data_IF_649500350250
#
_entry.id   IF_649500350250
#
_cell.length_a   1.000
_cell.length_b   1.000
_cell.length_c   1.000
_cell.angle_alpha   90.00
_cell.angle_beta   90.00
_cell.angle_gamma   90.00
#
_symmetry.space_group_name_H-M   'P 1'
#
loop_
_entity.id
_entity.type
_entity.pdbx_description
1 polymer ?
#
# COMPACT_ATOMS: atom_id res chain seq x y z
N UNK A 1 -1.07 31.00 4.70
CA UNK A 1 -0.94 31.14 3.20
C UNK A 1 -1.69 29.15 2.49
N UNK A 2 -2.65 29.39 1.48
CA UNK A 2 -3.33 28.48 1.64
C UNK A 2 -2.66 27.45 0.07
N UNK A 3 -2.56 25.91 0.39
CA UNK A 3 -1.75 25.00 -0.94
C UNK A 3 -2.65 25.45 -2.40
N UNK A 4 -3.52 26.29 -2.09
CA UNK A 4 -4.74 26.75 -3.42
C UNK A 4 -3.61 27.48 -4.52
N UNK A 5 -3.83 26.22 -6.13
CA UNK A 5 -2.49 26.65 -6.88
C UNK A 5 -1.54 26.41 -7.09
N UNK A 6 -1.12 25.98 -5.76
CA UNK A 6 0.55 25.25 -5.37
C UNK A 6 0.55 24.15 -6.97
N UNK A 7 1.77 24.12 -7.61
CA UNK A 7 1.69 23.48 -9.21
C UNK A 7 3.03 22.14 -8.83
N UNK A 8 2.88 20.81 -8.26
CA UNK A 8 3.40 19.79 -8.19
C UNK A 8 3.40 18.54 -8.82
N UNK A 9 4.67 18.08 -9.14
CA UNK A 9 5.19 17.09 -10.32
C UNK A 9 5.07 16.14 -9.03
N UNK A 10 4.18 14.94 -9.33
CA UNK A 10 4.24 13.86 -8.97
C UNK A 10 4.95 12.74 -9.58
N UNK A 11 5.96 12.10 -9.14
CA UNK A 11 6.36 11.48 -10.43
C UNK A 11 6.43 9.48 -9.53
N UNK A 12 5.65 8.93 -10.14
CA UNK A 12 5.56 7.00 -9.59
C UNK A 12 6.51 6.37 -10.51
N UNK A 13 6.77 5.51 -9.90
CA UNK A 13 7.13 4.50 -10.90
C UNK A 13 6.02 3.04 -11.08
N UNK A 14 5.05 3.51 -10.47
CA UNK A 14 3.90 2.08 -10.51
C UNK A 14 3.09 2.97 -11.27
N UNK A 15 2.56 2.20 -12.07
CA UNK A 15 1.50 2.60 -13.30
C UNK A 15 0.51 2.80 -12.92
N UNK A 16 -0.57 4.16 -12.79
CA UNK A 16 -1.75 4.46 -12.24
C UNK A 16 -2.74 3.33 -13.11
N UNK A 17 -2.60 2.10 -13.93
CA UNK A 17 -3.63 0.89 -14.44
C UNK A 17 -3.42 -0.34 -13.01
N UNK A 18 -2.27 0.25 -12.12
CA UNK A 18 -1.77 -1.30 -11.56
C UNK A 18 -2.80 -0.71 -10.33
N UNK A 19 -2.86 -1.71 -9.47
CA UNK A 19 -3.36 -1.79 -7.77
C UNK A 19 -2.79 -0.86 -6.82
N UNK A 20 -1.46 -0.71 -6.85
CA UNK A 20 -0.62 0.18 -6.27
C UNK A 20 -1.10 1.89 -6.81
N UNK A 21 -1.10 2.04 -7.82
CA UNK A 21 -1.49 3.44 -8.52
C UNK A 21 -2.98 3.89 -8.66
N UNK A 22 -3.90 2.56 -8.57
CA UNK A 22 -5.61 2.64 -7.89
C UNK A 22 -5.24 3.07 -6.53
N UNK A 23 -5.15 2.26 -5.77
CA UNK A 23 -5.64 2.54 -4.37
C UNK A 23 -4.41 3.04 -3.54
N UNK A 24 -3.60 4.31 -3.53
CA UNK A 24 -2.33 4.37 -2.91
C UNK A 24 -1.44 5.62 -3.66
N UNK A 25 -1.82 6.10 -4.86
CA UNK A 25 -1.65 7.47 -5.86
C UNK A 25 -2.82 8.35 -5.98
N UNK A 26 -4.03 7.78 -6.93
CA UNK A 26 -5.21 8.39 -7.52
C UNK A 26 -6.24 9.07 -6.29
N UNK A 27 -6.33 8.27 -5.01
CA UNK A 27 -7.09 9.01 -3.98
C UNK A 27 -6.80 10.01 -3.38
N UNK A 28 -5.05 9.71 -3.17
CA UNK A 28 -4.18 10.77 -2.93
C UNK A 28 -4.50 12.23 -3.42
N UNK A 29 -3.89 11.89 -4.28
CA UNK A 29 -4.16 13.40 -5.50
C UNK A 29 -4.94 13.92 -6.03
N UNK A 30 -6.60 12.89 -5.99
CA UNK A 30 -8.00 13.48 -5.99
C UNK A 30 -8.20 14.57 -4.78
N UNK A 31 -7.77 13.96 -3.49
CA UNK A 31 -8.34 14.77 -2.14
C UNK A 31 -6.94 16.33 -2.15
N UNK A 32 -5.88 15.87 -2.41
CA UNK A 32 -4.96 17.60 -2.23
C UNK A 32 -5.19 18.36 -3.46
N UNK A 33 -5.61 17.90 -4.54
CA UNK A 33 -6.20 18.50 -5.85
C UNK A 33 -7.83 19.36 -5.50
N UNK A 34 -8.43 18.72 -4.67
CA UNK A 34 -10.14 19.44 -3.94
C UNK A 34 -9.41 20.49 -2.83
N UNK A 35 -7.99 20.45 -2.06
CA UNK A 35 -7.89 21.26 -1.77
C UNK A 35 -7.14 22.07 -2.34
N UNK A 36 -6.81 21.91 -3.53
CA UNK A 36 -6.50 23.31 -4.69
C UNK A 36 -5.55 22.98 -5.34
N UNK A 37 -4.59 21.91 -4.71
CA UNK A 37 -2.66 21.44 -5.45
C UNK A 37 -3.40 21.47 -6.86
N UNK A 38 -2.79 21.88 -7.48
CA UNK A 38 -2.88 21.40 -9.25
C UNK A 38 -1.04 20.36 -9.11
N UNK A 39 -2.09 19.34 -10.17
CA UNK A 39 -0.64 17.64 -10.20
C UNK A 39 -0.88 18.10 -11.71
N UNK A 40 0.77 17.50 -11.56
CA UNK A 40 1.23 16.85 -12.84
C UNK A 40 1.96 15.95 -12.84
N UNK A 41 1.15 14.39 -13.20
CA UNK A 41 1.73 13.29 -12.41
C UNK A 41 2.36 12.50 -13.40
N UNK A 42 3.39 12.27 -13.32
CA UNK A 42 4.47 11.36 -14.15
C UNK A 42 4.12 9.83 -13.66
N UNK A 43 4.00 8.88 -14.33
CA UNK A 43 3.93 7.52 -14.34
C UNK A 43 4.72 6.51 -15.16
N UNK A 44 5.45 5.30 -15.05
CA UNK A 44 5.89 4.82 -16.08
C UNK A 44 4.79 3.23 -15.84
N UNK A 45 4.18 3.08 -17.03
CA UNK A 45 3.15 2.46 -17.52
C UNK A 45 3.81 0.86 -17.92
N UNK A 46 3.23 -0.13 -17.40
CA UNK A 46 3.53 -1.96 -18.30
C UNK A 46 2.88 -2.05 -19.57
N UNK A 47 3.52 -3.05 -20.33
CA UNK A 47 3.17 -3.08 -21.52
C UNK A 47 1.38 -3.14 -21.76
N UNK A 48 0.90 -3.26 -20.83
CA UNK A 48 -0.30 -4.08 -21.03
C UNK A 48 -1.28 -2.59 -21.52
N UNK A 49 -0.66 -1.36 -20.19
CA UNK A 49 -1.27 -0.11 -21.62
C UNK A 49 -1.39 0.24 -22.52
N UNK A 50 -0.47 -0.23 -23.78
CA UNK A 50 -0.27 -0.22 -24.55
C UNK A 50 -1.06 -1.11 -25.16
N UNK A 51 -1.66 -2.13 -25.20
CA UNK A 51 -2.90 -2.65 -25.68
C UNK A 51 -4.15 -2.25 -26.12
N UNK A 52 -4.95 -2.78 -27.38
CA UNK A 52 -6.36 -1.80 -27.56
C UNK A 52 -6.84 -1.23 -26.11
N UNK A 53 -7.21 -2.38 -25.46
CA UNK A 53 -8.13 -2.06 -24.00
C UNK A 53 -7.14 -1.72 -23.11
N UNK A 54 -5.87 -1.84 -22.81
CA UNK A 54 -4.91 -0.90 -21.86
C UNK A 54 -5.08 0.41 -22.30
N UNK A 55 -5.39 0.86 -23.95
CA UNK A 55 -5.41 2.22 -24.24
C UNK A 55 -6.71 3.32 -23.93
N UNK A 56 -7.60 2.27 -23.96
CA UNK A 56 -9.15 2.80 -23.66
C UNK A 56 -8.82 2.83 -22.80
N UNK A 57 -8.56 1.72 -21.43
CA UNK A 57 -8.56 2.53 -19.84
C UNK A 57 -7.45 3.28 -19.76
N UNK A 58 -6.52 4.02 -20.02
CA UNK A 58 -5.90 5.02 -19.87
C UNK A 58 -6.60 6.41 -20.08
N UNK A 59 -7.27 6.41 -21.33
CA UNK A 59 -7.96 7.40 -22.22
C UNK A 59 -9.11 7.51 -20.95
N UNK A 60 -10.11 6.59 -20.59
CA UNK A 60 -10.95 6.97 -19.35
C UNK A 60 -10.57 7.20 -17.93
N UNK A 61 -9.19 7.18 -17.77
CA UNK A 61 -8.78 7.57 -16.51
C UNK A 61 -8.21 8.67 -16.65
N UNK A 62 -7.56 8.93 -18.09
CA UNK A 62 -6.61 10.45 -18.41
C UNK A 62 -8.10 11.60 -17.86
N UNK A 63 -9.42 11.03 -18.58
CA UNK A 63 -10.48 12.28 -18.45
C UNK A 63 -10.77 12.36 -16.90
N UNK A 64 -10.91 11.19 -16.57
CA UNK A 64 -11.04 11.19 -14.70
C UNK A 64 -10.51 12.41 -14.00
N UNK A 65 -9.00 12.29 -14.34
CA UNK A 65 -7.92 12.64 -13.83
C UNK A 65 -8.45 13.86 -13.76
N UNK A 66 -8.32 14.21 -15.59
CA UNK A 66 -8.29 15.88 -15.89
C UNK A 66 -9.44 16.38 -14.87
N UNK A 67 -10.79 15.74 -14.90
CA UNK A 67 -11.72 16.54 -14.29
C UNK A 67 -11.57 16.86 -12.56
N UNK A 68 -10.66 16.23 -12.15
CA UNK A 68 -9.78 17.01 -10.67
C UNK A 68 -8.57 17.56 -11.09
N UNK A 69 -8.31 18.40 -12.46
CA UNK A 69 -7.23 19.08 -12.26
C UNK A 69 -5.61 18.44 -12.06
N UNK A 70 -5.85 16.88 -12.09
CA UNK A 70 -4.92 16.09 -12.86
C UNK A 70 -4.40 16.00 -13.80
N UNK A 71 -2.79 16.70 -14.65
CA UNK A 71 -2.40 16.49 -15.78
C UNK A 71 -1.72 15.03 -16.07
N UNK A 72 -2.09 14.07 -16.39
CA UNK A 72 -1.70 12.74 -16.34
C UNK A 72 -0.85 12.80 -17.62
N UNK A 73 0.61 12.68 -17.14
CA UNK A 73 1.66 11.69 -18.37
C UNK A 73 1.91 10.27 -18.52
N UNK A 74 2.10 9.85 -19.04
CA UNK A 74 3.08 8.61 -18.48
C UNK A 74 3.81 7.76 -19.99
N UNK A 75 5.54 7.26 -19.32
CA UNK A 75 6.25 6.62 -19.82
C UNK A 75 6.23 5.37 -20.29
N UNK A 76 6.73 4.62 -21.21
CA UNK A 76 6.74 3.09 -20.89
C UNK A 76 7.87 2.49 -20.26
N UNK A 77 7.27 1.69 -18.80
CA UNK A 77 8.09 1.04 -18.01
C UNK A 77 8.63 -0.20 -19.02
N UNK A 78 10.36 -0.35 -18.55
CA UNK A 78 10.77 -1.29 -18.94
C UNK A 78 11.68 -1.92 -17.87
N UNK A 79 11.33 -3.85 -18.07
CA UNK A 79 11.51 -4.62 -16.63
C UNK A 79 12.80 -5.18 -17.17
N UNK A 80 12.95 -5.49 -18.33
CA UNK A 80 14.31 -6.21 -18.45
C UNK A 80 15.19 -5.79 -19.76
N UNK A 81 16.75 -5.75 -19.46
CA UNK A 81 17.89 -6.00 -18.89
C UNK A 81 17.38 -5.27 -17.73
N UNK A 82 17.85 -5.59 -15.85
CA UNK A 82 17.59 -4.64 -14.87
C UNK A 82 17.83 -3.46 -14.92
N UNK A 83 19.20 -3.05 -14.53
CA UNK A 83 19.62 -2.19 -14.56
C UNK A 83 19.97 -1.29 -15.84
N UNK A 84 20.00 -1.36 -17.17
CA UNK A 84 20.10 -1.11 -18.13
C UNK A 84 18.54 -0.03 -18.64
N UNK A 85 17.83 -0.84 -18.46
CA UNK A 85 16.10 -0.11 -18.54
C UNK A 85 15.78 0.57 -17.63
N UNK A 86 16.21 0.46 -15.90
CA UNK A 86 15.75 1.38 -15.00
C UNK A 86 16.64 2.70 -15.09
N UNK A 87 18.10 2.47 -15.48
CA UNK A 87 19.09 3.62 -15.89
C UNK A 87 17.82 4.53 -17.64
N UNK A 88 17.62 3.63 -18.26
CA UNK A 88 17.05 4.34 -19.45
C UNK A 88 15.75 4.93 -18.96
N UNK A 89 15.09 4.39 -17.87
CA UNK A 89 14.14 5.26 -17.50
C UNK A 89 14.12 6.45 -16.63
N UNK A 90 15.16 6.22 -15.65
CA UNK A 90 15.12 7.52 -14.98
C UNK A 90 16.19 8.52 -16.32
N UNK A 91 16.92 8.22 -16.86
CA UNK A 91 17.13 9.67 -18.36
C UNK A 91 15.98 9.83 -19.12
N UNK A 92 15.08 8.83 -19.56
CA UNK A 92 13.72 9.10 -19.80
C UNK A 92 12.63 10.38 -19.09
N UNK A 93 12.62 9.93 -17.83
CA UNK A 93 12.04 10.43 -16.61
C UNK A 93 12.57 12.14 -16.35
N UNK A 94 14.00 12.30 -16.66
CA UNK A 94 14.49 13.41 -16.37
C UNK A 94 14.03 14.29 -17.44
N UNK A 95 14.24 13.84 -18.64
CA UNK A 95 14.29 14.49 -20.06
C UNK A 95 12.94 14.56 -20.22
N UNK A 96 11.83 14.34 -19.77
CA UNK A 96 10.57 14.58 -19.90
C UNK A 96 9.79 15.42 -18.39
N UNK A 97 10.51 14.96 -17.11
CA UNK A 97 10.56 16.07 -16.52
C UNK A 97 10.58 17.54 -16.62
N UNK A 98 12.06 17.34 -17.14
CA UNK A 98 12.22 19.22 -17.89
C UNK A 98 11.56 19.39 -18.47
N UNK A 99 10.75 19.31 -19.12
CA UNK A 99 10.16 19.61 -20.44
C UNK A 99 8.44 20.08 -19.28
N UNK A 100 8.20 19.80 -18.10
CA UNK A 100 6.86 19.79 -17.63
C UNK A 100 6.96 20.29 -16.49
N UNK A 101 8.15 20.58 -16.22
CA UNK A 101 8.89 21.65 -15.44
C UNK A 101 8.54 22.87 -15.97
N UNK A 102 9.02 23.07 -16.89
CA UNK A 102 9.24 24.77 -17.58
C UNK A 102 7.45 24.23 -18.29
N UNK A 103 7.19 24.03 -18.51
CA UNK A 103 5.59 24.12 -19.52
C UNK A 103 4.69 24.54 -18.34
N UNK A 104 4.83 24.18 -17.04
CA UNK A 104 3.83 23.57 -15.97
C UNK A 104 4.14 24.78 -14.80
N UNK A 105 4.89 25.42 -15.08
CA UNK A 105 5.64 26.53 -13.91
C UNK A 105 5.96 25.37 -12.31
N UNK A 106 6.29 24.63 -12.30
CA UNK A 106 6.41 23.01 -11.38
C UNK A 106 7.17 24.22 -10.12
N UNK A 107 6.74 23.88 -8.84
CA UNK A 107 6.99 24.61 -7.84
C UNK A 107 7.49 23.52 -7.27
N UNK A 108 7.34 22.11 -7.16
CA UNK A 108 7.57 21.31 -6.20
C UNK A 108 7.81 20.07 -7.19
N UNK A 109 8.48 18.98 -6.51
CA UNK A 109 8.24 17.58 -7.27
C UNK A 109 8.17 16.72 -5.77
N UNK A 110 7.17 15.44 -5.77
CA UNK A 110 7.05 14.42 -4.78
C UNK A 110 7.19 13.21 -5.56
N UNK A 111 7.99 12.78 -5.05
CA UNK A 111 9.11 11.39 -5.86
C UNK A 111 8.58 10.29 -4.50
N UNK A 112 7.84 9.33 -4.89
CA UNK A 112 7.09 8.10 -4.47
C UNK A 112 7.97 7.02 -5.24
N UNK A 113 8.76 7.02 -3.54
CA UNK A 113 9.58 5.65 -4.23
C UNK A 113 11.09 5.68 -4.40
N UNK A 114 12.19 5.51 -4.25
CA UNK A 114 13.48 5.15 -4.78
C UNK A 114 14.10 5.84 -6.25
N UNK A 115 12.97 5.60 -7.51
CA UNK A 115 13.46 5.57 -8.62
C UNK A 115 13.35 7.18 -9.25
N UNK A 116 11.61 7.29 -8.79
CA UNK A 116 11.28 8.89 -8.40
C UNK A 116 12.46 10.03 -8.33
N UNK A 117 12.84 9.38 -6.87
CA UNK A 117 13.44 10.28 -5.88
C UNK A 117 14.79 10.19 -6.67
N UNK A 118 15.37 9.77 -7.51
CA UNK A 118 16.33 10.07 -8.52
C UNK A 118 16.21 11.09 -9.61
N UNK A 119 15.10 10.90 -10.21
CA UNK A 119 14.64 11.70 -11.31
C UNK A 119 14.71 12.79 -10.53
N UNK A 120 13.20 13.27 -9.24
CA UNK A 120 13.22 14.20 -8.68
C UNK A 120 14.87 15.18 -8.34
N UNK A 121 15.61 14.40 -8.15
CA UNK A 121 16.58 15.00 -7.43
C UNK A 121 17.53 16.05 -8.87
N UNK A 122 17.23 15.20 -10.07
CA UNK A 122 17.65 15.52 -10.63
C UNK A 122 17.52 17.14 -11.42
N UNK A 123 16.11 17.07 -11.54
CA UNK A 123 15.07 17.85 -11.34
C UNK A 123 15.43 19.23 -10.30
N UNK A 124 15.48 18.96 -8.85
CA UNK A 124 15.68 20.04 -8.06
C UNK A 124 16.99 20.58 -8.32
N UNK A 125 17.80 19.86 -8.59
CA UNK A 125 19.55 20.77 -8.95
C UNK A 125 19.35 21.16 -10.08
N UNK A 126 18.69 21.04 -10.71
CA UNK A 126 18.42 22.00 -12.08
C UNK A 126 17.47 23.00 -12.17
N UNK A 127 16.39 22.94 -11.49
CA UNK A 127 15.44 24.26 -11.36
C UNK A 127 15.29 24.97 -10.09
N UNK A 128 16.20 24.32 -9.02
CA UNK A 128 15.71 24.71 -7.87
C UNK A 128 14.79 24.56 -7.01
N UNK A 129 14.19 23.02 -7.50
CA UNK A 129 12.69 23.14 -6.73
C UNK A 129 12.57 22.37 -5.43
N UNK A 130 11.76 22.77 -4.71
CA UNK A 130 11.10 21.79 -3.56
C UNK A 130 11.11 20.73 -3.69
N UNK A 131 11.42 19.69 -2.72
CA UNK A 131 11.30 18.01 -3.31
C UNK A 131 11.17 17.10 -1.94
N UNK A 132 10.03 16.36 -1.79
CA UNK A 132 9.13 15.85 -1.19
C UNK A 132 9.80 14.08 -1.64
N UNK A 133 10.70 13.16 -0.47
CA UNK A 133 10.62 11.65 -0.47
C UNK A 133 10.03 11.04 -0.17
N UNK A 134 9.07 10.64 -0.24
CA UNK A 134 7.97 9.62 0.28
C UNK A 134 8.75 8.20 -0.33
N UNK A 135 9.56 7.79 0.81
CA UNK A 135 10.17 6.22 1.26
C UNK A 135 9.23 5.49 0.49
N UNK A 136 8.12 5.08 1.13
CA UNK A 136 7.25 3.75 0.65
C UNK A 136 7.83 2.40 1.22
N UNK A 137 8.86 2.09 1.42
CA UNK A 137 9.61 1.26 1.93
C UNK A 137 11.08 1.13 2.08
N UNK A 138 12.17 -0.11 2.08
CA UNK A 138 13.41 0.11 2.20
C UNK A 138 14.07 -0.92 0.68
N UNK A 139 13.71 -0.26 -0.13
CA UNK A 139 14.93 -1.01 -1.41
C UNK A 139 15.48 -1.25 -1.52
N UNK A 140 16.62 -1.10 -0.92
CA UNK A 140 17.84 -2.08 -0.62
C UNK A 140 17.81 -3.58 0.15
N UNK A 141 17.05 -3.24 1.22
CA UNK A 141 17.06 -3.79 2.77
C UNK A 141 15.64 -4.81 2.31
N UNK A 142 15.18 -4.22 1.53
CA UNK A 142 13.96 -5.78 0.82
C UNK A 142 14.15 -6.60 0.05
N UNK A 143 15.09 -5.90 -0.93
CA UNK A 143 16.44 -7.29 -2.00
C UNK A 143 17.04 -7.97 -1.05
N UNK A 144 17.81 -7.68 -0.39
CA UNK A 144 18.39 -8.77 1.01
C UNK A 144 17.32 -9.42 1.61
N UNK A 145 16.08 -9.09 2.14
CA UNK A 145 15.20 -9.65 2.40
C UNK A 145 14.59 -11.07 2.16
N UNK A 146 14.73 -10.46 0.34
CA UNK A 146 13.95 -11.37 -0.18
C UNK A 146 14.83 -12.07 -0.96
N UNK A 147 16.57 -12.27 -0.79
CA UNK A 147 17.50 -12.85 -1.11
C UNK A 147 17.99 -12.93 -2.55
N UNK A 148 17.39 -12.20 -2.66
CA UNK A 148 18.26 -11.52 -4.18
C UNK A 148 19.07 -11.12 -4.51
N UNK A 149 19.39 -10.13 -3.17
CA UNK A 149 20.75 -9.48 -3.51
C UNK A 149 21.63 -10.26 -1.65
N UNK A 150 22.97 -10.28 -1.88
CA UNK A 150 23.48 -9.91 -0.46
C UNK A 150 23.77 -8.41 -0.23
N UNK A 151 23.61 -8.33 1.03
CA UNK A 151 24.14 -7.26 1.77
C UNK A 151 25.50 -7.06 1.41
N UNK A 152 25.30 -5.40 1.34
CA UNK A 152 27.31 -5.06 0.91
C UNK A 152 27.05 -5.33 -0.78
N UNK A 153 26.76 -5.87 -1.85
CA UNK A 153 26.78 -6.41 -2.89
C UNK A 153 27.05 -5.26 -3.90
N UNK A 154 27.36 -5.19 -4.91
CA UNK A 154 27.28 -3.80 -6.13
C UNK A 154 25.83 -3.26 -5.76
N UNK A 155 25.21 -4.13 -6.35
CA UNK A 155 23.35 -3.51 -6.37
C UNK A 155 22.82 -3.11 -5.25
N UNK A 156 23.68 -3.67 -3.96
CA UNK A 156 23.16 -3.00 -2.60
C UNK A 156 23.50 -1.87 -2.23
N UNK A 157 24.54 -1.69 -2.68
CA UNK A 157 25.52 -0.16 -2.49
C UNK A 157 24.95 1.28 -3.27
N UNK A 158 25.19 0.50 -4.61
CA UNK A 158 24.32 1.46 -5.37
C UNK A 158 23.25 2.12 -5.27
N UNK A 159 22.15 1.07 -4.49
CA UNK A 159 20.64 1.43 -3.98
C UNK A 159 20.69 2.53 -2.81
N UNK A 160 21.58 2.05 -1.44
CA UNK A 160 21.96 2.46 -1.03
C UNK A 160 22.82 3.95 -0.92
N UNK A 161 22.87 4.28 -1.75
CA UNK A 161 24.13 5.91 -2.33
C UNK A 161 22.92 6.71 -3.09
N UNK A 162 22.02 5.82 -4.27
CA UNK A 162 20.61 6.60 -4.46
C UNK A 162 19.87 7.17 -2.77
N UNK A 163 19.56 6.55 -2.46
CA UNK A 163 18.83 6.30 -1.26
C UNK A 163 19.36 7.30 -0.12
N UNK A 164 20.58 7.28 0.11
CA UNK A 164 21.37 8.68 0.70
C UNK A 164 21.14 9.94 -0.03
N UNK A 165 21.71 9.73 -1.33
CA UNK A 165 21.23 11.45 -1.90
C UNK A 165 20.16 11.98 -2.13
N UNK A 166 19.28 10.93 -2.36
CA UNK A 166 17.50 11.59 -2.17
C UNK A 166 16.93 11.84 -1.18
N UNK A 167 17.64 11.27 0.10
CA UNK A 167 17.42 11.48 1.42
C UNK A 167 18.49 13.10 2.04
N UNK A 168 19.77 13.22 1.09
CA UNK A 168 19.81 14.15 1.31
C UNK A 168 19.64 15.76 0.83
N UNK A 169 19.20 14.96 -0.60
CA UNK A 169 18.33 16.36 -1.21
C UNK A 169 16.76 16.70 -0.92
N UNK A 170 16.21 16.17 -0.01
CA UNK A 170 14.73 16.47 0.18
C UNK A 170 14.65 17.39 0.90
N UNK A 171 13.65 17.90 1.04
CA UNK A 171 13.22 19.31 2.16
C UNK A 171 12.23 18.64 2.85
N UNK A 172 11.43 17.49 2.33
CA UNK A 172 10.67 16.75 3.44
C UNK A 172 10.54 15.13 3.13
N UNK A 173 10.68 14.74 4.53
CA UNK A 173 10.71 12.63 3.65
C UNK A 173 9.07 12.45 4.48
N UNK A 174 8.78 11.51 3.51
CA UNK A 174 7.52 10.71 4.32
C UNK A 174 7.78 9.16 4.43
N UNK A 175 7.24 9.07 5.33
CA UNK A 175 7.39 7.30 6.09
C UNK A 175 6.25 6.86 6.00
N UNK A 176 6.18 5.29 6.25
CA UNK A 176 4.64 4.74 6.43
C UNK A 176 4.29 4.62 7.73
N UNK A 177 5.40 4.22 8.50
CA UNK A 177 5.25 4.16 10.19
C UNK A 177 5.66 4.78 11.10
N UNK A 178 5.41 4.98 12.14
CA UNK A 178 6.48 5.46 13.16
C UNK A 178 7.16 4.54 13.49
N UNK A 179 7.56 3.55 14.00
CA UNK A 179 8.70 2.37 13.49
C UNK A 179 9.85 2.69 13.22
N UNK A 180 9.84 2.63 11.95
CA UNK A 180 10.96 2.99 10.95
C UNK A 180 11.84 4.43 10.98
N UNK A 181 11.25 5.44 11.24
CA UNK A 181 11.63 7.00 11.21
C UNK A 181 13.32 6.99 12.35
N UNK A 182 13.03 6.07 13.68
CA UNK A 182 14.15 5.91 14.56
C UNK A 182 15.39 5.31 13.94
N UNK A 183 14.48 3.85 13.24
CA UNK A 183 15.57 3.31 12.37
C UNK A 183 16.55 3.81 11.49
N UNK A 184 16.06 4.81 10.60
CA UNK A 184 17.02 5.89 9.88
C UNK A 184 17.33 6.94 10.04
N UNK A 185 16.64 7.99 11.06
CA UNK A 185 17.11 9.04 10.85
C UNK A 185 18.65 8.99 10.87
N UNK A 186 19.13 8.54 11.89
CA UNK A 186 20.80 8.13 11.51
C UNK A 186 21.70 7.67 10.63
N UNK A 187 20.84 7.42 9.37
CA UNK A 187 21.24 7.25 8.18
C UNK A 187 22.61 8.60 7.29
N UNK A 188 22.88 8.05 6.97
CA UNK A 188 23.99 8.98 5.91
C UNK A 188 23.62 9.81 5.79
N UNK A 189 22.02 9.96 4.96
CA UNK A 189 21.22 11.10 4.35
C UNK A 189 20.38 12.27 5.32
N UNK A 190 20.38 11.54 6.33
CA UNK A 190 19.70 12.61 6.78
C UNK A 190 20.34 12.73 8.95
N UNK A 191 21.17 12.23 8.71
CA UNK A 191 22.42 12.44 9.90
C UNK A 191 22.78 13.82 10.45
N UNK A 192 22.33 14.35 11.51
CA UNK A 192 22.55 15.74 11.68
C UNK A 192 22.29 17.00 10.64
N UNK A 193 20.77 16.67 10.22
CA UNK A 193 20.18 17.15 9.89
C UNK A 193 18.57 17.42 10.50
N UNK A 194 17.84 18.88 10.04
CA UNK A 194 16.50 18.97 10.35
C UNK A 194 16.07 18.53 8.81
N UNK A 195 14.93 17.65 8.83
CA UNK A 195 14.41 17.06 7.78
C UNK A 195 12.70 17.42 8.37
N UNK A 196 11.71 17.73 7.45
CA UNK A 196 10.57 17.91 8.01
C UNK A 196 10.12 16.67 7.55
N UNK A 197 9.47 15.84 8.60
CA UNK A 197 8.90 14.44 8.13
C UNK A 197 7.61 14.16 8.62
N UNK A 198 7.13 13.39 8.04
CA UNK A 198 5.60 13.44 8.68
C UNK A 198 5.40 11.52 7.87
N UNK A 199 5.17 11.24 9.33
CA UNK A 199 3.87 9.44 8.66
C UNK A 199 2.88 9.83 8.43
N UNK A 200 2.90 8.77 7.08
CA UNK A 200 1.32 8.82 6.13
C UNK A 200 1.62 7.39 6.01
N UNK A 201 0.17 6.85 6.40
CA UNK A 201 0.18 5.58 6.42
C UNK A 201 -1.03 4.85 5.24
N UNK A 202 -1.05 4.19 4.82
CA UNK A 202 -1.79 3.41 3.28
C UNK A 202 -3.08 3.71 3.94
N UNK A 203 -3.78 4.82 3.55
CA UNK A 203 -5.06 4.60 4.10
C UNK A 203 -5.97 4.00 3.12
N UNK A 204 -7.27 4.09 3.10
CA UNK A 204 -8.27 3.55 2.49
C UNK A 204 -9.03 4.64 1.74
N UNK A 205 -9.72 4.44 0.82
CA UNK A 205 -11.25 5.29 0.39
C UNK A 205 -12.40 4.80 1.03
N UNK A 206 -12.60 5.41 2.31
CA UNK A 206 -13.76 4.68 3.12
C UNK A 206 -14.84 4.91 2.07
N UNK A 207 -15.20 5.93 1.48
CA UNK A 207 -16.87 5.73 0.56
C UNK A 207 -16.73 4.34 -0.22
N UNK A 208 -15.45 4.04 -0.89
CA UNK A 208 -15.29 2.90 -1.69
C UNK A 208 -15.30 1.26 -0.52
N UNK A 209 -14.82 1.55 0.32
CA UNK A 209 -14.39 0.37 1.39
C UNK A 209 -15.34 0.49 2.21
N UNK A 210 -16.49 -0.11 2.60
CA UNK A 210 -17.35 -0.06 3.73
C UNK A 210 -18.38 -1.02 3.41
N UNK A 211 -18.90 -1.53 4.61
CA UNK A 211 -19.94 -2.75 4.95
C UNK A 211 -21.19 -2.15 4.29
N UNK A 212 -21.82 -3.23 3.77
CA UNK A 212 -22.63 -3.27 2.70
C UNK A 212 -23.34 -4.70 3.25
N UNK A 213 -24.94 -4.56 3.72
CA UNK A 213 -25.62 -5.80 4.26
C UNK A 213 -26.15 -6.51 2.71
N UNK A 214 -26.44 -5.74 1.24
CA UNK A 214 -26.98 -6.47 0.63
C UNK A 214 -26.01 -7.05 -0.06
N UNK A 215 -24.64 -6.37 0.24
CA UNK A 215 -23.47 -6.84 -0.74
C UNK A 215 -23.00 -8.54 -0.19
N UNK A 216 -23.39 -8.07 1.47
CA UNK A 216 -23.05 -9.31 2.18
C UNK A 216 -23.90 -10.94 1.93
N UNK A 217 -25.03 -10.19 1.81
CA UNK A 217 -26.18 -11.15 1.39
C UNK A 217 -26.17 -11.98 -0.13
N UNK A 218 -25.75 -11.01 -0.79
CA UNK A 218 -25.55 -11.09 -2.30
C UNK A 218 -24.98 -12.71 -2.36
N UNK A 219 -23.27 -11.86 -2.14
CA UNK A 219 -21.55 -12.91 -1.98
C UNK A 219 -22.13 -13.95 -1.27
N UNK A 220 -22.52 -14.41 0.03
CA UNK A 220 -22.60 -15.27 0.69
C UNK A 220 -23.78 -16.37 0.13
N UNK A 221 -25.00 -15.84 -0.70
CA UNK A 221 -26.02 -16.83 -1.03
C UNK A 221 -24.86 -16.89 -2.59
N UNK A 222 -23.97 -16.43 -3.62
CA UNK A 222 -23.70 -17.03 -4.43
C UNK A 222 -22.20 -18.15 -4.47
N UNK A 223 -21.87 -17.92 -2.92
CA UNK A 223 -20.83 -19.03 -2.82
C UNK A 223 -21.32 -19.75 -1.37
N UNK A 224 -22.39 -19.68 -1.49
CA UNK A 224 -22.96 -20.42 -0.67
C UNK A 224 -22.25 -20.66 1.18
N UNK A 225 -22.15 -19.13 1.37
CA UNK A 225 -21.83 -18.93 2.95
C UNK A 225 -22.65 -18.67 4.11
N UNK A 226 -24.24 -18.94 3.96
CA UNK A 226 -24.85 -18.30 4.98
C UNK A 226 -24.42 -18.54 5.98
N UNK A 227 -24.15 -19.65 6.59
CA UNK A 227 -24.36 -20.36 7.88
C UNK A 227 -22.26 -20.34 8.19
N UNK A 228 -21.57 -20.13 7.09
CA UNK A 228 -20.20 -20.17 7.35
C UNK A 228 -19.40 -19.33 8.00
N UNK A 229 -18.66 -19.77 8.94
CA UNK A 229 -17.90 -18.36 9.69
C UNK A 229 -16.29 -18.18 8.50
N UNK A 230 -16.22 -16.86 8.10
CA UNK A 230 -16.00 -16.61 7.07
C UNK A 230 -14.47 -15.71 7.45
N UNK A 231 -13.29 -16.41 6.80
CA UNK A 231 -12.06 -15.76 7.52
C UNK A 231 -11.37 -15.45 5.73
N UNK A 232 -11.08 -13.97 5.79
CA UNK A 232 -10.88 -13.27 4.06
C UNK A 232 -9.35 -12.92 4.39
N UNK A 233 -8.64 -13.34 3.37
CA UNK A 233 -7.59 -12.61 2.72
C UNK A 233 -7.74 -12.44 1.20
N UNK A 234 -7.54 -10.60 1.12
CA UNK A 234 -7.48 -9.63 0.13
C UNK A 234 -5.70 -9.81 -0.36
N UNK A 235 -5.22 -9.82 -1.74
CA UNK A 235 -4.13 -9.90 -1.99
C UNK A 235 -3.16 -10.82 -2.83
N UNK A 236 -1.97 -10.16 -2.63
CA UNK A 236 -1.04 -11.60 -3.46
C UNK A 236 -0.32 -12.16 -3.00
N UNK A 237 -0.29 -13.21 -3.11
CA UNK A 237 0.38 -14.98 -2.61
C UNK A 237 1.93 -15.24 -2.93
N UNK A 238 2.28 -15.90 -1.66
CA UNK A 238 3.75 -15.58 -1.95
C UNK A 238 4.54 -14.66 -1.65
N UNK A 239 6.10 -14.73 -1.93
CA UNK A 239 6.79 -13.49 -2.04
C UNK A 239 6.95 -12.80 -0.42
N UNK A 240 6.37 -11.71 -0.34
CA UNK A 240 6.39 -11.17 1.17
C UNK A 240 5.41 -12.26 2.00
N UNK A 241 4.44 -12.72 1.58
CA UNK A 241 3.28 -12.98 2.56
C UNK A 241 3.16 -13.93 2.78
N UNK A 242 2.97 -14.49 3.88
CA UNK A 242 3.20 -15.80 4.97
C UNK A 242 1.86 -16.90 4.54
N UNK A 243 1.59 -17.00 2.84
CA UNK A 243 0.45 -17.40 2.67
C UNK A 243 0.45 -18.82 3.56
N UNK A 244 1.65 -20.06 3.26
CA UNK A 244 1.52 -21.34 4.08
C UNK A 244 1.21 -20.77 6.07
N UNK A 245 1.68 -19.72 6.16
CA UNK A 245 1.17 -19.48 7.44
C UNK A 245 -0.48 -19.43 7.89
N UNK A 246 -0.65 -18.52 7.13
CA UNK A 246 -2.26 -18.24 6.64
C UNK A 246 -3.24 -19.44 6.17
N UNK A 247 -3.02 -20.58 5.77
CA UNK A 247 -3.19 -21.72 5.41
C UNK A 247 -3.03 -22.52 7.30
N UNK A 248 -2.05 -22.81 7.31
CA UNK A 248 -1.59 -23.66 9.13
C UNK A 248 -2.60 -22.73 10.29
N UNK A 249 -2.48 -21.12 10.01
CA UNK A 249 -4.09 -20.56 10.94
C UNK A 249 -5.28 -21.24 10.70
N UNK A 250 -5.85 -21.21 9.37
CA UNK A 250 -6.73 -21.77 9.07
C UNK A 250 -7.25 -23.00 9.96
N UNK A 251 -6.48 -23.73 9.53
CA UNK A 251 -6.78 -25.29 10.07
C UNK A 251 -6.79 -25.10 11.62
N UNK A 252 -5.83 -24.46 12.12
CA UNK A 252 -6.50 -24.13 14.06
C UNK A 252 -7.44 -23.75 14.39
N UNK A 253 -7.86 -23.10 13.04
CA UNK A 253 -9.79 -22.29 13.06
C UNK A 253 -10.43 -23.31 12.75
N UNK A 254 -10.55 -24.22 11.97
CA UNK A 254 -11.43 -25.39 11.99
C UNK A 254 -11.94 -26.10 13.14
N UNK A 255 -10.60 -26.22 13.93
CA UNK A 255 -10.78 -26.99 14.93
C UNK A 255 -11.63 -26.32 16.07
N UNK A 256 -11.69 -25.08 15.82
CA UNK A 256 -12.71 -24.65 16.45
C UNK A 256 -14.50 -24.06 16.35
N UNK A 257 -14.10 -23.74 14.83
CA UNK A 257 -15.57 -23.77 14.52
C UNK A 257 -15.49 -24.75 12.95
N UNK A 258 -15.66 -25.83 12.96
CA UNK A 258 -15.96 -26.74 12.10
C UNK A 258 -16.57 -25.73 10.87
N UNK A 259 -17.51 -25.15 11.13
CA UNK A 259 -18.46 -24.40 9.72
C UNK A 259 -17.47 -23.67 9.12
N UNK A 260 -15.94 -23.29 9.30
CA UNK A 260 -15.25 -22.11 8.71
C UNK A 260 -14.79 -21.89 7.41
N UNK A 261 -14.88 -21.29 6.99
CA UNK A 261 -14.78 -21.03 5.15
C UNK A 261 -13.70 -19.98 5.10
N UNK A 262 -12.33 -20.48 4.12
CA UNK A 262 -11.37 -19.37 3.80
C UNK A 262 -11.83 -18.64 2.66
N UNK A 263 -12.00 -17.39 2.10
CA UNK A 263 -12.05 -17.01 1.34
C UNK A 263 -11.02 -16.48 1.21
N UNK A 264 -10.02 -16.93 -0.56
CA UNK A 264 -9.42 -15.90 -0.98
C UNK A 264 -9.19 -15.23 -1.98
N UNK A 265 -9.06 -14.04 -1.51
CA UNK A 265 -9.05 -12.94 -3.29
C UNK A 265 -7.91 -13.06 -3.26
N UNK A 266 -7.45 -13.40 -4.40
CA UNK A 266 -5.94 -13.53 -5.19
C UNK A 266 -6.26 -13.16 -6.69
N UNK A 267 -5.71 -12.31 -7.38
CA UNK A 267 -5.42 -12.52 -8.95
C UNK A 267 -3.95 -13.47 -9.43
N UNK A 268 -3.07 -14.17 -7.95
CA UNK A 268 -2.17 -14.48 -8.34
C UNK A 268 -2.35 -16.20 -8.60
N UNK A 269 -1.45 -17.51 -9.04
CA UNK A 269 -1.65 -18.56 -8.86
C UNK A 269 -3.07 -19.17 -8.05
N UNK A 270 -4.22 -19.62 -8.59
CA UNK A 270 -4.99 -19.64 -7.65
C UNK A 270 -4.79 -21.67 -7.48
N UNK A 271 -4.65 -22.42 -8.73
CA UNK A 271 -3.82 -23.58 -8.40
C UNK A 271 -2.82 -23.95 -6.81
N UNK A 272 -1.95 -22.59 -7.47
CA UNK A 272 -0.50 -23.01 -5.88
C UNK A 272 -1.99 -23.12 -4.44
N UNK A 273 -2.51 -22.08 -4.02
CA UNK A 273 -3.23 -21.84 -3.15
C UNK A 273 -4.42 -22.98 -3.17
N UNK A 274 -4.96 -23.48 -3.90
CA UNK A 274 -5.84 -24.70 -3.69
C UNK A 274 -5.17 -25.90 -3.42
N UNK A 275 -4.00 -25.82 -3.90
CA UNK A 275 -3.12 -27.34 -3.56
C UNK A 275 -2.34 -27.21 -2.41
N UNK A 276 -2.01 -26.27 -1.87
CA UNK A 276 -1.97 -26.06 -0.62
C UNK A 276 -2.97 -25.78 1.14
N UNK A 277 -4.36 -25.86 0.88
CA UNK A 277 -5.16 -26.10 1.14
C UNK A 277 -5.22 -27.29 1.43
N UNK A 278 -5.82 -27.96 0.16
CA UNK A 278 -5.57 -29.66 0.27
C UNK A 278 -4.35 -30.43 0.66
N UNK A 279 -3.06 -30.04 0.36
CA UNK A 279 -2.08 -30.66 1.15
C UNK A 279 -2.15 -30.48 3.06
N UNK A 280 -3.31 -30.15 3.37
CA UNK A 280 -3.32 -29.30 4.87
C UNK A 280 -4.59 -30.46 5.08
N UNK A 281 -5.27 -31.25 4.76
CA UNK A 281 -6.85 -31.45 4.76
C UNK A 281 -7.94 -31.29 4.77
N UNK A 282 -7.95 -29.97 4.68
CA UNK A 282 -8.63 -28.69 3.95
C UNK A 282 -9.66 -29.38 2.98
N UNK A 283 -11.00 -29.54 3.23
CA UNK A 283 -11.87 -30.07 2.06
C UNK A 283 -12.22 -28.93 1.38
N UNK A 284 -12.42 -29.23 -0.26
CA UNK A 284 -12.65 -28.04 -1.25
C UNK A 284 -13.84 -27.28 -0.83
N UNK A 285 -14.99 -27.42 -0.19
CA UNK A 285 -16.20 -26.74 0.45
C UNK A 285 -16.22 -25.59 1.31
N UNK A 286 -14.58 -26.17 2.41
CA UNK A 286 -13.79 -24.87 3.08
C UNK A 286 -12.99 -23.62 2.53
N UNK A 287 -12.95 -23.72 1.41
CA UNK A 287 -12.04 -22.72 0.70
C UNK A 287 -12.69 -22.35 -0.64
N UNK A 288 -12.70 -21.08 -1.19
CA UNK A 288 -12.86 -20.20 -2.27
C UNK A 288 -11.85 -19.75 -2.51
N UNK A 289 -11.47 -19.87 -3.44
CA UNK A 289 -10.55 -18.45 -4.24
C UNK A 289 -10.57 -17.89 -5.50
N UNK A 290 -10.69 -16.65 -5.36
CA UNK A 290 -11.12 -16.13 -6.62
C UNK A 290 -10.35 -14.64 -6.95
N UNK A 291 -10.25 -14.50 -8.42
CA UNK A 291 -9.61 -13.44 -9.00
C UNK A 291 -11.38 -12.55 -9.38
N UNK A 292 -11.12 -11.42 -8.20
CA UNK A 292 -11.95 -10.15 -8.13
C UNK A 292 -11.62 -9.12 -8.60
N UNK A 293 -12.05 -8.14 -9.82
CA UNK A 293 -11.82 -6.70 -9.98
C UNK A 293 -11.52 -6.21 -8.78
N UNK A 294 -11.19 -5.28 -8.65
CA UNK A 294 -10.80 -4.17 -7.73
C UNK A 294 -11.58 -3.45 -7.10
N UNK A 295 -12.47 -2.77 -7.75
CA UNK A 295 -13.87 -2.26 -7.43
C UNK A 295 -14.53 -3.00 -6.71
N UNK A 296 -14.90 -4.21 -6.66
CA UNK A 296 -16.05 -5.03 -6.42
C UNK A 296 -15.04 -5.83 -4.90
N UNK A 297 -13.48 -5.86 -4.30
CA UNK A 297 -13.22 -6.08 -3.21
C UNK A 297 -13.91 -6.14 -2.50
N UNK A 298 -14.58 -4.55 -2.07
CA UNK A 298 -15.01 -4.08 -0.95
C UNK A 298 -16.44 -5.30 -0.61
N UNK A 299 -17.20 -5.45 -1.44
CA UNK A 299 -18.25 -6.35 -1.42
C UNK A 299 -18.34 -8.12 -0.81
N UNK A 300 -17.07 -8.29 -1.54
CA UNK A 300 -16.32 -9.46 -0.73
C UNK A 300 -15.93 -9.23 0.48
N UNK A 301 -15.29 -8.40 0.79
CA UNK A 301 -15.10 -7.85 2.41
C UNK A 301 -16.21 -8.11 3.57
N UNK A 302 -17.41 -7.35 2.57
CA UNK A 302 -18.65 -7.50 3.36
C UNK A 302 -19.07 -8.91 3.46
N UNK A 303 -18.91 -9.92 3.01
CA UNK A 303 -18.75 -10.92 3.15
C UNK A 303 -18.23 -12.18 4.24
N UNK A 304 -17.24 -11.84 4.93
CA UNK A 304 -16.06 -12.06 5.79
C UNK A 304 -16.74 -11.32 7.52
N UNK A 305 -16.31 -12.14 7.87
CA UNK A 305 -16.24 -11.91 9.35
C UNK A 305 -14.92 -11.62 10.35
N UNK A 306 -13.95 -11.41 9.50
CA UNK A 306 -12.55 -11.31 9.64
C UNK A 306 -11.35 -11.28 8.95
N UNK A 307 -10.42 -10.79 8.60
CA UNK A 307 -9.46 -10.61 8.11
C UNK A 307 -8.37 -10.90 8.44
N UNK A 308 -7.57 -11.81 7.48
CA UNK A 308 -5.89 -12.33 7.81
C UNK A 308 -5.09 -11.80 6.97
N UNK A 309 -3.88 -11.14 7.72
CA UNK A 309 -2.68 -10.49 6.58
C UNK A 309 -1.56 -10.71 7.57
N UNK A 310 -0.68 -12.38 7.38
CA UNK A 310 0.23 -12.21 7.49
C UNK A 310 1.69 -12.15 6.41
N UNK A 311 2.55 -11.56 7.13
CA UNK A 311 3.70 -10.92 5.83
C UNK A 311 5.03 -11.57 6.91
N UNK A 312 6.45 -11.70 6.15
CA UNK A 312 7.41 -11.98 6.84
C UNK A 312 7.58 -10.95 7.49
N UNK A 313 8.45 -11.28 8.80
CA UNK A 313 8.78 -10.14 9.94
C UNK A 313 10.59 -10.02 9.16
N UNK A 314 10.49 -8.64 8.93
CA UNK A 314 12.19 -8.49 8.54
C UNK A 314 12.11 -7.21 8.71
N UNK A 315 13.94 -6.43 8.80
CA UNK A 315 13.88 -5.57 9.01
C UNK A 315 12.94 -4.44 8.19
N UNK A 316 13.00 -4.69 6.34
CA UNK A 316 12.15 -4.23 5.80
C UNK A 316 10.91 -4.04 5.99
N UNK A 317 10.13 -4.73 6.48
CA UNK A 317 8.60 -4.52 6.91
C UNK A 317 8.66 -3.96 7.62
N UNK A 318 9.44 -3.54 8.83
CA UNK A 318 9.71 -1.91 9.93
C UNK A 318 8.91 -0.64 9.26
N UNK A 319 8.73 -0.36 7.63
CA UNK A 319 8.63 0.74 7.20
C UNK A 319 7.51 -0.14 6.39
N UNK A 320 6.53 -1.03 6.48
CA UNK A 320 5.04 -1.51 5.72
C UNK A 320 3.99 -0.87 6.52
N UNK A 321 3.45 -0.36 5.88
CA UNK A 321 2.09 -0.37 6.33
C UNK A 321 0.77 -1.02 5.36
N UNK A 322 0.31 -1.86 6.03
CA UNK A 322 -0.12 -3.20 4.81
C UNK A 322 -1.64 -2.36 4.69
N UNK A 323 -2.05 -1.96 3.54
CA UNK A 323 -3.43 -1.29 2.96
C UNK A 323 -4.34 -2.39 3.02
N UNK A 324 -4.40 -3.64 2.91
CA UNK A 324 -5.91 -4.66 3.30
C UNK A 324 -6.22 -4.16 4.69
N UNK A 325 -4.93 -4.10 5.82
CA UNK A 325 -4.90 -3.36 7.17
C UNK A 325 -6.48 -2.39 6.85
N UNK A 326 -6.02 -1.50 6.66
CA UNK A 326 -7.22 -0.06 6.99
C UNK A 326 -8.58 -0.72 5.65
N UNK A 327 -8.16 -1.46 4.50
CA UNK A 327 -9.61 -1.61 4.15
C UNK A 327 -10.25 -2.90 4.59
N UNK A 328 -9.89 -3.57 5.42
CA UNK A 328 -10.89 -4.22 5.81
C UNK A 328 -10.86 -3.71 6.94
N UNK A 329 -10.70 -2.77 8.10
CA UNK A 329 -10.98 -1.87 9.35
C UNK A 329 -12.17 -0.91 8.71
N UNK A 330 -12.13 -0.51 7.33
CA UNK A 330 -13.19 0.53 6.73
C UNK A 330 -14.48 -0.20 6.57
N UNK A 331 -14.37 -1.98 6.10
CA UNK A 331 -15.50 -2.28 6.00
C UNK A 331 -16.13 -3.27 7.40
N UNK A 332 -15.81 -2.86 8.60
CA UNK A 332 -15.85 -3.12 9.74
C UNK A 332 -15.39 -4.21 10.24
N UNK A 333 -14.48 -4.85 9.70
CA UNK A 333 -13.63 -6.78 10.09
C UNK A 333 -12.54 -6.24 10.82
N UNK A 334 -12.64 -7.28 12.06
CA UNK A 334 -11.54 -7.01 12.39
C UNK A 334 -10.19 -8.03 12.33
N UNK A 335 -8.94 -7.54 12.15
CA UNK A 335 -7.84 -8.17 11.60
C UNK A 335 -7.43 -9.29 12.28
N UNK A 336 -6.41 -10.28 11.70
CA UNK A 336 -5.41 -10.97 12.34
C UNK A 336 -4.79 -10.77 12.06
N UNK A 337 -3.19 -10.01 12.26
CA UNK A 337 -1.77 -9.70 12.31
C UNK A 337 -1.02 -10.40 12.50
N UNK A 338 0.26 -10.98 12.12
CA UNK A 338 1.64 -10.96 12.84
C UNK A 338 2.20 -9.38 13.56
N UNK A 339 3.52 -9.93 14.28
CA UNK A 339 3.86 -9.22 14.99
C UNK A 339 5.25 -8.71 13.87
N UNK A 340 5.81 -7.67 14.58
CA UNK A 340 6.92 -7.23 13.30
C UNK A 340 6.84 -6.76 12.14
N UNK A 341 5.68 -6.06 11.80
CA UNK A 341 5.46 -5.52 10.49
C UNK A 341 4.98 -3.98 10.72
N UNK A 342 5.64 -3.18 10.19
CA UNK A 342 5.44 -1.64 10.65
C UNK A 342 4.39 -1.08 12.11
N UNK A 343 3.97 -0.43 11.89
CA UNK A 343 3.08 -0.11 13.08
C UNK A 343 1.86 -1.03 13.76
N UNK A 344 1.29 -2.31 12.86
CA UNK A 344 0.10 -3.30 12.65
C UNK A 344 0.04 -3.47 13.96
N UNK A 345 1.07 -4.09 14.47
CA UNK A 345 0.60 -5.09 15.93
C UNK A 345 0.74 -4.00 16.57
N UNK A 346 1.27 -2.90 16.77
CA UNK A 346 1.54 -1.64 18.06
C UNK A 346 -0.10 -1.46 18.23
N UNK A 347 -0.22 -1.29 16.74
CA UNK A 347 -1.99 -0.29 16.22
C UNK A 347 -3.50 -1.54 17.11
N UNK A 348 -2.95 -2.56 15.94
CA UNK A 348 -3.99 -3.77 16.21
C UNK A 348 -4.57 -3.97 17.78
N UNK A 349 -3.19 -3.95 18.76
CA UNK A 349 -3.50 -4.13 19.92
C UNK A 349 -4.18 -2.86 20.64
N UNK A 350 -3.69 -2.19 20.37
CA UNK A 350 -4.14 -0.84 21.15
C UNK A 350 -5.25 -0.55 20.89
N UNK A 351 -5.77 -0.97 20.08
CA UNK A 351 -7.60 0.10 19.48
C UNK A 351 -8.67 -1.34 19.58
N UNK A 352 -7.75 -2.19 20.18
CA UNK A 352 -8.59 -3.61 19.89
C UNK A 352 -9.19 -3.97 18.82
N UNK A 353 -8.90 -3.83 17.78
CA UNK A 353 -9.53 -4.10 16.18
C UNK A 353 -9.41 -5.37 15.66
N UNK A 354 -8.75 -6.20 16.56
CA UNK A 354 -8.33 -7.55 15.80
C UNK A 354 -6.95 -8.25 17.19
N UNK A 355 -6.54 -9.20 16.83
CA UNK A 355 -5.36 -9.98 17.22
C UNK A 355 -4.46 -9.80 16.53
N UNK A 356 -3.38 -10.02 17.51
CA UNK A 356 -1.87 -10.01 16.79
C UNK A 356 -1.18 -11.71 17.18
N UNK A 357 -0.55 -12.14 16.43
CA UNK A 357 0.12 -13.34 16.79
C UNK A 357 1.66 -12.78 16.55
N UNK A 358 2.55 -13.67 17.47
CA UNK A 358 3.65 -13.28 17.92
C UNK A 358 4.45 -14.13 17.43
N UNK A 359 3.98 -15.35 16.83
CA UNK A 359 4.72 -16.31 15.92
C UNK A 359 3.60 -17.56 15.35
N UNK A 360 4.11 -18.57 14.77
CA UNK A 360 3.30 -19.29 13.57
C UNK A 360 2.77 -21.01 14.46
N UNK A 361 3.00 -21.16 15.46
CA UNK A 361 2.69 -22.42 15.94
C UNK A 361 1.03 -22.73 16.45
N UNK A 362 1.01 -23.42 16.71
CA UNK A 362 -0.44 -23.92 17.32
C UNK A 362 -0.56 -23.54 18.77
N UNK A 363 -0.35 -22.82 19.59
CA UNK A 363 -0.59 -22.45 20.82
C UNK A 363 -1.01 -21.20 20.70
N UNK A 364 -0.24 -20.70 19.86
CA UNK A 364 -0.35 -19.02 19.45
C UNK A 364 -1.25 -18.60 18.91
N UNK A 365 -1.68 -19.52 17.61
CA UNK A 365 -3.22 -19.72 16.98
C UNK A 365 -4.26 -20.32 18.03
N UNK A 366 -3.76 -20.70 18.61
CA UNK A 366 -5.26 -20.70 19.73
C UNK A 366 -5.42 -19.63 20.74
N UNK A 367 -4.40 -18.74 21.22
CA UNK A 367 -4.53 -17.83 21.92
C UNK A 367 -4.56 -16.47 20.94
N UNK A 368 -4.63 -16.82 19.89
CA UNK A 368 -5.00 -15.55 18.85
C UNK A 368 -6.44 -15.98 18.29
N UNK A 369 -7.18 -16.89 18.50
CA UNK A 369 -8.33 -17.41 17.98
C UNK A 369 -9.14 -16.86 19.35
N UNK A 370 -8.85 -16.81 20.55
CA UNK A 370 -9.42 -17.15 21.74
C UNK A 370 -9.50 -15.50 22.01
N UNK A 371 -8.60 -14.61 21.07
CA UNK A 371 -8.88 -12.85 21.18
C UNK A 371 -9.81 -12.99 20.51
N UNK A 372 -9.64 -13.37 19.19
CA UNK A 372 -10.63 -13.16 18.09
C UNK A 372 -12.15 -13.09 18.44
N UNK A 373 -12.83 -14.56 19.15
CA UNK A 373 -13.84 -14.92 19.37
C UNK A 373 -14.61 -13.95 21.00
N UNK A 374 -13.55 -13.25 21.50
CA UNK A 374 -13.93 -12.58 22.91
C UNK A 374 -14.35 -11.43 21.93
N UNK A 375 -13.37 -10.53 20.85
CA UNK A 375 -14.18 -9.52 20.09
C UNK A 375 -15.13 -9.35 19.31
N UNK A 376 -15.71 -10.49 18.66
CA UNK A 376 -16.56 -10.79 18.01
C UNK A 376 -17.97 -10.63 18.89
N UNK A 377 -17.88 -11.38 19.89
CA UNK A 377 -19.06 -11.11 20.86
C UNK A 377 -19.50 -9.83 21.42
N UNK A 378 -18.91 -8.82 20.89
CA UNK A 378 -18.89 -7.24 21.03
C UNK A 378 -19.39 -6.26 19.40
N UNK A 379 -18.87 -5.19 19.81
CA UNK A 379 -19.53 -4.37 18.98
C UNK A 379 -18.06 -4.12 17.69
N UNK A 380 -17.20 -5.20 17.35
CA UNK A 380 -16.12 -5.00 17.03
C UNK A 380 -16.46 -4.09 15.99
N UNK A 381 -17.30 -4.64 14.86
CA UNK A 381 -17.42 -3.97 13.27
C UNK A 381 -17.39 -1.99 13.69
N UNK A 382 -18.39 -1.66 14.41
CA UNK A 382 -18.25 -0.40 14.28
C UNK A 382 -17.48 0.15 14.98
N UNK A 383 -16.42 -0.37 15.68
CA UNK A 383 -15.43 0.05 16.83
C UNK A 383 -14.00 0.07 15.23
N UNK A 384 -13.78 -1.11 14.70
CA UNK A 384 -13.39 -1.18 13.65
C UNK A 384 -13.32 0.14 12.39
N UNK A 385 -14.42 -0.15 12.23
CA UNK A 385 -14.89 1.48 11.23
C UNK A 385 -14.29 2.92 11.35
N UNK A 386 -14.67 2.89 13.22
CA UNK A 386 -14.22 4.42 13.92
C UNK A 386 -13.12 4.84 13.55
N UNK A 387 -12.13 3.19 13.81
CA UNK A 387 -10.42 3.10 14.07
C UNK A 387 -10.12 3.88 12.34
N UNK A 388 -10.66 2.69 11.58
CA UNK A 388 -10.44 2.88 10.28
C UNK A 388 -10.69 4.78 9.52
N UNK A 389 -11.93 5.59 10.26
CA UNK A 389 -12.10 6.60 10.03
C UNK A 389 -11.43 8.04 10.25
N UNK A 390 -10.52 7.61 11.58
CA UNK A 390 -9.92 8.49 12.82
C UNK A 390 -8.25 8.20 12.35
N UNK A 391 -7.80 6.79 11.45
CA UNK A 391 -6.63 6.67 11.21
C UNK A 391 -5.99 6.15 10.04
N UNK A 392 -7.17 5.94 9.07
CA UNK A 392 -6.97 5.46 8.02
C UNK A 392 -7.63 6.03 6.66
N UNK A 393 -8.54 6.77 7.39
CA UNK A 393 -9.10 8.22 5.78
C UNK A 393 -8.27 8.21 5.00
N UNK A 394 -8.35 8.39 3.90
CA UNK A 394 -7.59 9.28 2.78
C UNK A 394 -7.78 10.63 2.42
N UNK A 395 -9.21 11.16 2.78
CA UNK A 395 -9.98 12.25 2.89
C UNK A 395 -9.91 13.31 4.43
N UNK A 396 -9.83 12.60 5.19
CA UNK A 396 -9.17 13.32 6.31
C UNK A 396 -7.75 12.89 6.75
N UNK A 397 -7.11 11.95 7.47
CA UNK A 397 -5.86 11.58 7.66
C UNK A 397 -4.86 11.90 6.18
N UNK A 398 -4.94 11.29 5.20
CA UNK A 398 -4.16 11.29 4.24
C UNK A 398 -4.36 12.40 3.97
N UNK A 399 -5.24 13.31 3.52
CA UNK A 399 -5.13 14.70 3.06
C UNK A 399 -4.59 15.65 3.95
N UNK A 400 -4.61 15.10 5.33
CA UNK A 400 -4.32 16.50 6.43
C UNK A 400 -2.69 16.42 6.67
N UNK A 401 -2.32 15.02 6.81
CA UNK A 401 -0.87 14.80 6.88
C UNK A 401 0.19 15.25 5.72
N UNK A 402 -0.32 14.97 4.33
CA UNK A 402 -0.19 15.71 3.05
C UNK A 402 -0.18 16.98 3.12
N UNK A 403 -0.97 17.74 3.43
CA UNK A 403 -1.19 19.22 3.66
C UNK A 403 -0.09 19.77 4.28
N UNK A 404 -0.26 19.63 5.38
CA UNK A 404 0.59 19.99 6.49
C UNK A 404 2.18 19.73 5.99
N UNK A 405 2.71 18.68 5.62
CA UNK A 405 3.91 18.59 4.67
C UNK A 405 3.99 19.50 3.75
N UNK A 406 3.28 19.22 2.66
CA UNK A 406 3.38 20.67 1.57
C UNK A 406 3.22 21.85 2.14
N UNK A 407 3.15 22.29 2.85
CA UNK A 407 2.75 23.83 3.62
C UNK A 407 4.30 24.53 4.10
N UNK A 408 4.57 22.92 5.02
CA UNK A 408 5.96 23.05 5.47
C UNK A 408 7.11 23.05 4.82
N UNK A 409 6.89 22.25 3.82
CA UNK A 409 8.03 22.10 2.65
C UNK A 409 7.89 23.91 1.36
N UNK A 410 6.99 24.13 1.48
CA UNK A 410 6.30 25.51 0.50
C UNK A 410 7.10 26.61 1.20
N UNK A 411 7.12 26.38 2.70
CA UNK A 411 7.26 27.40 3.79
C UNK A 411 5.75 28.61 3.80
N UNK A 412 4.70 27.78 3.97
CA UNK A 412 3.97 28.43 3.85
C UNK A 412 3.01 28.32 5.73
N UNK A 413 3.63 27.80 6.22
CA UNK A 413 3.51 28.04 7.92
C UNK A 413 4.42 27.92 8.51
#
# INVERSE_FOLDING_TARGET
>A
MTLANRRVLYISYNGMLDPLGQSQVIPYLKELSRAGVRFTLLSFEGPKAYMSEGRERCDRLRTELASHEIDWHFLRYHKRPSLPATSYDVLAGIRHGNRLVQSKRIEMVHARSHIPATIALALKRRFGLKMIFDVRGLMAEEYVDAKHWKKGSVPYRLTKAMESRALQGSDGVVTLTEKIWPAIKDWKGLRGREVIHEVVPCCADLDRFRFSQEDRDRVRADLSLQDRFVLVYSGSIGGWYLTDKMADFFVALLRRKPNGHFLWLTGGDQGLVEKLMLNRGVNLDQFTVRNVATADVSSYLSAADVGIAFYKPTFSRLATSPVKVSEYLACGLPVIVNAGVGDSDTFVAAHKVGAVTKDFHDDEYERTLAIIENLLAGEISARSRTVAENYFDVRSVGLERYSRLYERVLNLI
#
